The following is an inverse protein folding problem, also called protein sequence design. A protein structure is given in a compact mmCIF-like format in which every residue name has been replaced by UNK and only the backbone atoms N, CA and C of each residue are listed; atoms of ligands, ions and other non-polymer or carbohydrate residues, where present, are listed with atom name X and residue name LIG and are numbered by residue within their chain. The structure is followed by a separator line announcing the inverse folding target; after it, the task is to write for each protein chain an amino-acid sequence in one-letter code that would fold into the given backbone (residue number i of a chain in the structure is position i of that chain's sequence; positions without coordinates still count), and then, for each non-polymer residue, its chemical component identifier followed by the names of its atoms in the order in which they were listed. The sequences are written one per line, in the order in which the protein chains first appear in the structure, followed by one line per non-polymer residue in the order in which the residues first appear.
data_IF_189840193066
#
_entry.id   IF_189840193066
#
_cell.length_a   1.000
_cell.length_b   1.000
_cell.length_c   1.000
_cell.angle_alpha   90.00
_cell.angle_beta   90.00
_cell.angle_gamma   90.00
#
_symmetry.space_group_name_H-M   'P 1'
#
loop_
_entity.id
_entity.type
_entity.pdbx_description
1 polymer ?
#
# COMPACT_ATOMS: atom_id res chain seq x y z
N UNK A 1 8.91 -34.10 18.63
CA UNK A 1 9.27 -32.53 18.48
C UNK A 1 7.90 -31.88 18.58
N UNK A 2 8.26 -30.96 19.38
CA UNK A 2 6.86 -29.38 19.40
C UNK A 2 6.86 -29.04 18.28
N UNK A 3 5.28 -28.71 17.57
CA UNK A 3 5.24 -27.66 16.74
C UNK A 3 5.54 -26.62 16.71
N UNK A 4 6.20 -25.77 15.55
CA UNK A 4 6.73 -24.73 15.66
C UNK A 4 6.00 -23.05 16.10
N UNK A 5 4.52 -23.66 16.58
CA UNK A 5 3.90 -22.67 17.20
C UNK A 5 4.12 -22.59 18.60
N UNK A 6 4.01 -24.31 19.22
CA UNK A 6 4.82 -24.71 20.68
C UNK A 6 6.23 -24.08 20.96
N UNK A 7 7.01 -24.24 19.91
CA UNK A 7 8.65 -23.69 20.07
C UNK A 7 8.38 -22.14 20.35
N UNK A 8 7.89 -21.72 19.21
CA UNK A 8 7.48 -19.94 19.44
C UNK A 8 7.33 -19.11 20.54
N UNK A 9 6.54 -19.98 21.36
CA UNK A 9 5.90 -20.25 23.13
C UNK A 9 6.59 -19.85 23.84
N UNK A 10 7.80 -20.67 24.06
CA UNK A 10 8.70 -20.68 25.04
C UNK A 10 9.06 -20.05 25.49
N UNK A 11 9.50 -20.10 26.43
CA UNK A 11 10.08 -18.87 27.64
C UNK A 11 11.23 -18.41 27.45
N UNK A 12 11.60 -18.72 26.91
CA UNK A 12 13.43 -18.75 26.59
C UNK A 12 13.00 -17.80 25.05
N UNK A 13 12.11 -18.39 23.82
CA UNK A 13 12.15 -17.53 22.79
C UNK A 13 11.31 -16.16 22.80
N UNK A 14 10.56 -16.09 24.08
CA UNK A 14 9.52 -14.89 24.19
C UNK A 14 10.82 -13.91 25.50
N UNK A 15 11.50 -14.45 26.15
CA UNK A 15 12.54 -13.82 26.50
C UNK A 15 13.55 -13.20 24.96
N UNK A 16 14.33 -14.11 24.46
CA UNK A 16 15.28 -13.48 23.17
C UNK A 16 14.34 -12.45 22.59
N UNK A 17 13.09 -12.40 22.13
CA UNK A 17 12.19 -11.58 21.33
C UNK A 17 12.31 -9.86 22.05
N UNK A 18 11.98 -10.19 23.51
CA UNK A 18 12.00 -9.05 24.64
C UNK A 18 13.54 -8.27 24.25
N UNK A 19 14.72 -8.97 24.29
CA UNK A 19 15.85 -8.76 24.08
C UNK A 19 16.23 -7.91 22.98
N UNK A 20 15.74 -8.60 22.10
CA UNK A 20 16.16 -8.16 20.76
C UNK A 20 15.02 -6.70 20.56
N UNK A 21 14.13 -6.65 21.04
CA UNK A 21 13.22 -5.15 20.72
C UNK A 21 13.62 -4.17 21.39
N UNK A 22 14.21 -4.44 22.83
CA UNK A 22 14.87 -3.63 23.47
C UNK A 22 16.08 -3.11 22.87
N UNK A 23 17.24 -3.62 22.14
CA UNK A 23 18.19 -3.55 21.08
C UNK A 23 17.77 -2.65 20.17
N UNK A 24 16.62 -3.14 19.29
CA UNK A 24 16.33 -1.95 18.42
C UNK A 24 15.48 -1.00 18.81
N UNK A 25 15.70 -1.17 20.35
CA UNK A 25 14.73 0.47 20.76
C UNK A 25 13.10 0.17 19.97
N UNK A 26 12.80 -0.64 19.60
CA UNK A 26 11.56 -0.85 19.05
C UNK A 26 10.74 -1.62 19.83
N UNK A 27 9.88 -1.07 20.87
CA UNK A 27 9.14 -1.87 22.12
C UNK A 27 8.00 -2.13 21.67
N UNK A 28 7.72 -3.55 21.91
CA UNK A 28 7.27 -4.43 21.19
C UNK A 28 5.95 -4.11 20.39
N UNK A 29 5.85 -4.71 19.33
CA UNK A 29 4.62 -4.49 18.60
C UNK A 29 4.01 -3.20 18.89
N UNK A 30 3.73 -2.07 19.16
CA UNK A 30 3.06 -0.96 18.95
C UNK A 30 2.25 -1.04 18.57
N UNK A 31 1.13 -0.83 18.83
CA UNK A 31 0.13 -1.19 17.53
C UNK A 31 -0.32 0.28 17.12
N UNK A 32 -0.91 0.21 15.89
CA UNK A 32 -1.08 1.86 15.30
C UNK A 32 -2.07 2.78 15.54
N UNK A 33 -1.72 3.83 16.16
CA UNK A 33 -2.28 4.71 17.07
C UNK A 33 -3.76 4.83 15.43
N UNK A 34 -4.95 5.37 16.05
CA UNK A 34 -6.72 4.66 15.72
C UNK A 34 -6.27 5.82 14.57
N UNK A 35 -5.98 7.02 15.18
CA UNK A 35 -6.37 8.27 14.71
C UNK A 35 -4.08 8.95 14.11
N UNK A 36 -4.60 9.75 13.13
CA UNK A 36 -3.19 10.35 13.18
C UNK A 36 -2.65 11.65 13.81
N UNK A 37 -3.90 12.27 14.45
CA UNK A 37 -3.65 13.45 15.33
C UNK A 37 -2.65 12.98 16.52
N UNK A 38 -2.83 11.63 17.02
CA UNK A 38 -2.20 11.64 18.04
C UNK A 38 -0.57 11.13 17.62
N UNK A 39 -0.01 10.95 16.58
CA UNK A 39 1.12 11.15 16.20
C UNK A 39 1.45 12.37 16.09
N UNK A 40 2.76 13.24 17.36
CA UNK A 40 3.49 14.29 17.19
C UNK A 40 4.90 14.29 16.22
N UNK A 41 4.96 13.01 16.12
CA UNK A 41 6.73 12.81 15.45
C UNK A 41 6.77 12.47 13.79
N UNK A 42 7.20 13.29 13.42
CA UNK A 42 7.80 12.69 11.69
C UNK A 42 7.96 11.70 11.57
N UNK A 43 9.06 11.30 12.26
CA UNK A 43 9.64 9.67 12.17
C UNK A 43 8.59 8.43 12.36
N UNK A 44 7.76 8.92 13.64
CA UNK A 44 6.58 7.45 13.99
C UNK A 44 5.13 7.86 12.81
N UNK A 45 5.30 8.81 12.22
CA UNK A 45 4.02 9.42 11.42
C UNK A 45 5.02 8.54 10.13
N UNK A 46 5.83 8.30 9.76
CA UNK A 46 6.89 7.60 8.18
C UNK A 46 6.46 6.41 8.46
N UNK A 47 6.89 5.86 9.71
CA UNK A 47 6.72 4.51 10.23
C UNK A 47 5.21 3.71 10.04
N UNK A 48 4.31 4.43 10.70
CA UNK A 48 2.79 4.01 10.37
C UNK A 48 2.82 4.03 8.65
N UNK A 49 3.08 5.25 8.04
CA UNK A 49 2.78 5.19 6.47
C UNK A 49 3.27 3.78 5.79
N UNK A 50 4.39 3.50 6.28
CA UNK A 50 4.97 2.49 5.27
C UNK A 50 3.91 1.46 6.07
N UNK A 51 3.57 0.73 7.28
CA UNK A 51 2.79 -0.04 7.43
C UNK A 51 1.50 -0.16 7.02
N UNK A 52 1.00 0.98 6.47
CA UNK A 52 -0.36 1.28 6.06
C UNK A 52 -0.15 0.61 4.44
N UNK A 53 1.02 0.92 3.88
CA UNK A 53 1.43 0.66 2.59
C UNK A 53 1.45 -0.40 2.48
N UNK A 54 1.92 -1.35 3.45
CA UNK A 54 2.30 -2.80 3.29
C UNK A 54 1.24 -3.50 3.48
N UNK A 55 -0.13 -3.06 3.93
CA UNK A 55 -1.19 -3.37 4.30
C UNK A 55 -2.17 -3.09 2.97
N UNK A 56 -1.72 -2.24 2.29
CA UNK A 56 -2.65 -1.90 0.70
C UNK A 56 -2.12 -2.81 0.01
N UNK A 57 -0.30 -3.34 -0.15
CA UNK A 57 0.11 -3.74 -1.12
C UNK A 57 -0.34 -5.37 -0.75
N UNK A 58 -0.87 -5.75 0.66
CA UNK A 58 -1.29 -7.19 0.50
C UNK A 58 -2.52 -7.29 0.26
N UNK A 59 -3.71 -6.27 0.37
CA UNK A 59 -5.00 -6.30 -0.09
C UNK A 59 -5.47 -6.27 -1.26
N UNK A 60 -4.67 -5.43 -2.30
CA UNK A 60 -3.90 -5.63 -3.95
C UNK A 60 -3.78 -6.85 -4.24
N UNK A 61 -3.03 -7.82 -3.44
CA UNK A 61 -2.78 -9.00 -3.62
C UNK A 61 -3.80 -10.06 -3.86
N UNK A 62 -4.85 -9.57 -2.67
CA UNK A 62 -5.78 -10.74 -2.13
C UNK A 62 -7.08 -10.41 -3.61
N UNK A 63 -6.84 -8.97 -3.86
CA UNK A 63 -7.79 -9.22 -5.00
C UNK A 63 -7.36 -9.40 -6.22
N UNK A 64 -6.26 -10.20 -6.62
CA UNK A 64 -5.41 -10.36 -7.95
C UNK A 64 -5.81 -11.87 -7.54
N UNK A 65 -6.19 -12.57 -6.94
CA UNK A 65 -6.75 -13.64 -6.61
C UNK A 65 -8.09 -14.50 -7.89
N UNK A 66 -7.80 -14.70 -8.76
CA UNK A 66 -9.11 -15.33 -9.44
C UNK A 66 -10.61 -16.07 -9.16
N UNK A 67 -10.31 -16.54 -8.02
CA UNK A 67 -10.68 -16.96 -7.76
C UNK A 67 -11.74 -16.36 -6.10
N UNK A 68 -11.95 -15.17 -5.86
CA UNK A 68 -12.47 -14.55 -4.76
C UNK A 68 -14.07 -14.29 -5.28
N UNK A 69 -14.94 -14.43 -3.87
CA UNK A 69 -16.08 -14.22 -4.26
C UNK A 69 -16.80 -12.95 -4.03
N UNK A 70 -17.77 -12.93 -4.87
CA UNK A 70 -18.13 -11.48 -5.53
C UNK A 70 -18.16 -10.40 -4.12
N UNK A 71 -18.70 -11.07 -2.87
CA UNK A 71 -19.07 -10.86 -1.40
C UNK A 71 -17.75 -9.99 -0.98
N UNK A 72 -16.65 -10.86 -1.04
CA UNK A 72 -15.62 -10.41 -0.36
C UNK A 72 -14.81 -9.68 -1.42
N UNK A 73 -14.77 -9.50 -2.74
CA UNK A 73 -14.11 -8.35 -3.45
C UNK A 73 -14.56 -7.08 -2.74
N UNK A 74 -15.98 -6.62 -2.72
CA UNK A 74 -16.21 -5.35 -2.24
C UNK A 74 -15.99 -5.61 -0.79
N UNK A 75 -15.50 -6.01 0.17
CA UNK A 75 -15.28 -5.69 1.67
C UNK A 75 -13.76 -5.47 1.26
N UNK A 76 -13.02 -6.11 0.67
CA UNK A 76 -11.47 -5.71 0.14
C UNK A 76 -11.55 -4.56 -0.24
N UNK A 77 -12.82 -4.22 -1.14
CA UNK A 77 -12.51 -2.63 -2.05
C UNK A 77 -12.84 -1.91 -0.68
N UNK A 78 -13.70 -1.94 0.11
CA UNK A 78 -14.18 -0.84 1.29
C UNK A 78 -12.57 -0.97 2.31
N UNK A 79 -12.15 -2.10 2.27
CA UNK A 79 -11.29 -1.84 3.07
C UNK A 79 -9.83 -0.76 2.39
N UNK A 80 -10.03 -1.43 1.10
CA UNK A 80 -8.66 -0.93 0.58
C UNK A 80 -8.83 0.62 0.47
N UNK A 81 -10.57 1.16 0.25
CA UNK A 81 -10.57 2.66 0.25
C UNK A 81 -10.52 3.26 1.83
N UNK A 82 -10.73 2.64 2.67
CA UNK A 82 -10.33 2.92 3.82
C UNK A 82 -8.93 3.19 4.45
N UNK A 83 -7.96 2.62 4.06
CA UNK A 83 -6.42 2.48 3.88
C UNK A 83 -5.72 3.41 3.29
N UNK A 84 -6.22 3.59 2.26
CA UNK A 84 -5.91 4.99 1.20
C UNK A 84 -6.28 6.00 1.65
N UNK A 85 -8.07 6.46 2.35
CA UNK A 85 -8.11 7.93 3.37
C UNK A 85 -7.24 8.08 4.37
N UNK A 86 -6.55 6.91 5.22
CA UNK A 86 -5.84 6.73 6.58
C UNK A 86 -4.81 7.32 5.82
N UNK A 87 -3.94 6.36 5.03
CA UNK A 87 -2.34 6.94 3.96
C UNK A 87 -2.43 8.33 4.34
N UNK A 88 -3.61 9.12 2.71
CA UNK A 88 -3.43 10.59 3.05
C UNK A 88 -3.68 11.37 4.10
N UNK A 89 -4.38 11.09 5.21
CA UNK A 89 -4.63 11.97 6.28
C UNK A 89 -2.71 11.59 7.28
N UNK A 90 -2.16 10.86 6.64
CA UNK A 90 -1.09 10.52 7.40
C UNK A 90 0.29 11.04 6.89
N UNK A 91 0.16 11.04 5.66
CA UNK A 91 0.58 11.84 4.38
C UNK A 91 0.43 13.78 4.70
N UNK A 92 -0.77 14.08 5.11
CA UNK A 92 -0.95 15.53 5.59
C UNK A 92 -0.26 15.37 6.97
N UNK A 93 -0.27 14.62 7.72
CA UNK A 93 0.46 15.15 9.07
C UNK A 93 1.77 14.96 9.11
N UNK A 94 2.83 14.17 8.31
CA UNK A 94 3.83 14.77 8.00
C UNK A 94 4.35 15.71 7.68
N UNK A 95 3.28 15.98 7.09
CA UNK A 95 3.70 17.74 6.10
C UNK A 95 3.61 18.76 7.20
N UNK A 96 2.63 18.60 7.83
CA UNK A 96 1.91 19.41 8.99
C UNK A 96 3.34 19.51 10.04
N UNK A 97 3.96 18.54 10.40
CA UNK A 97 5.41 17.96 11.16
C UNK A 97 6.29 18.54 10.34
N UNK A 98 6.80 19.40 8.92
CA UNK A 98 7.46 19.44 8.41
C UNK A 98 8.32 18.29 8.41
N UNK A 99 7.69 16.87 7.70
CA UNK A 99 7.87 15.98 7.12
C UNK A 99 8.37 16.24 5.66
N UNK A 100 8.79 15.35 4.77
CA UNK A 100 8.76 15.49 3.61
C UNK A 100 7.29 14.96 2.51
N UNK A 101 7.65 15.93 1.71
CA UNK A 101 6.01 15.51 0.61
C UNK A 101 5.73 14.25 0.04
N UNK A 102 5.80 13.16 0.34
CA UNK A 102 5.23 11.80 0.13
C UNK A 102 4.18 12.05 -1.31
N UNK A 103 3.48 13.10 -1.47
CA UNK A 103 2.44 13.13 -2.47
C UNK A 103 2.99 13.13 -4.16
N UNK A 104 4.42 13.51 -3.74
CA UNK A 104 5.36 13.72 -5.17
C UNK A 104 5.62 12.38 -5.27
N UNK A 105 5.98 11.64 -4.36
CA UNK A 105 6.77 10.60 -4.44
C UNK A 105 5.63 9.68 -5.04
N UNK A 106 4.62 9.70 -4.96
CA UNK A 106 3.19 8.30 -5.78
C UNK A 106 3.86 8.65 -6.91
N UNK A 107 4.07 9.68 -7.58
CA UNK A 107 4.33 9.71 -9.16
C UNK A 107 5.18 9.16 -9.98
N UNK A 108 6.29 8.36 -9.02
CA UNK A 108 7.79 8.34 -9.66
C UNK A 108 8.24 6.23 -9.51
N UNK A 109 6.63 6.10 -8.45
CA UNK A 109 7.61 4.77 -7.74
C UNK A 109 6.80 3.79 -9.06
N UNK A 110 5.89 4.13 -9.81
CA UNK A 110 5.44 2.96 -10.79
C UNK A 110 6.63 2.86 -12.24
N UNK A 111 7.27 3.66 -11.88
CA UNK A 111 8.07 3.53 -13.08
C UNK A 111 9.68 2.87 -12.94
N UNK A 112 9.83 2.11 -11.73
CA UNK A 112 10.90 1.72 -10.76
C UNK A 112 10.81 -0.01 -10.67
N UNK A 113 9.85 -0.46 -11.96
CA UNK A 113 10.29 -2.17 -11.98
C UNK A 113 10.92 -2.64 -13.20
N UNK A 114 12.37 -2.92 -13.13
CA UNK A 114 13.30 -3.40 -13.71
C UNK A 114 13.00 -4.60 -14.46
N UNK A 115 11.55 -4.52 -15.52
CA UNK A 115 11.18 -5.85 -16.01
C UNK A 115 12.21 -5.20 -17.65
N UNK A 116 14.00 -5.83 -17.25
CA UNK A 116 14.48 -6.33 -18.22
C UNK A 116 13.79 -7.08 -19.59
N UNK A 117 12.83 -6.32 -20.65
CA UNK A 117 12.98 -6.96 -21.61
C UNK A 117 13.63 -5.72 -22.23
N UNK A 118 14.49 -5.80 -23.25
CA UNK A 118 14.70 -5.00 -24.77
C UNK A 118 13.68 -5.19 -25.43
N UNK A 119 13.06 -4.41 -26.03
CA UNK A 119 12.53 -3.65 -27.32
C UNK A 119 11.48 -4.78 -27.73
N UNK A 120 9.79 -3.86 -27.32
CA UNK A 120 9.06 -4.25 -28.99
C UNK A 120 7.91 -2.91 -28.43
N UNK A 121 8.68 -1.84 -29.06
CA UNK A 121 7.65 -1.16 -29.50
C UNK A 121 6.82 -2.03 -30.86
N UNK A 122 5.37 -2.64 -30.24
CA UNK A 122 4.41 -2.53 -31.67
C UNK A 122 3.38 -3.13 -31.67
N UNK A 123 2.36 -3.40 -30.52
CA UNK A 123 1.66 -3.34 -30.22
C UNK A 123 0.31 -2.44 -29.45
N UNK A 124 0.59 -0.95 -29.79
CA UNK A 124 -0.19 -0.08 -30.04
C UNK A 124 -0.36 1.01 -31.14
N UNK A 125 0.17 0.27 -32.43
CA UNK A 125 -0.31 0.51 -33.64
C UNK A 125 -1.67 -0.08 -34.13
N UNK A 126 -2.22 -1.03 -33.47
CA UNK A 126 -3.70 -1.89 -33.86
C UNK A 126 -4.70 -0.48 -33.10
N UNK A 127 -4.79 0.24 -32.24
CA UNK A 127 -5.81 1.01 -31.79
C UNK A 127 -6.54 2.16 -32.51
N UNK A 128 -5.19 2.76 -33.33
CA UNK A 128 -5.33 3.86 -33.66
C UNK A 128 -6.09 4.09 -35.10
N UNK A 129 -6.70 2.55 -36.03
CA UNK A 129 -7.23 2.66 -37.27
C UNK A 129 -8.85 1.86 -36.93
N UNK A 130 -9.29 2.30 -35.89
CA UNK A 130 -11.18 2.31 -35.66
C UNK A 130 -11.80 3.41 -35.90
N UNK A 131 -12.31 3.51 -36.83
CA UNK A 131 -13.51 4.40 -37.84
C UNK A 131 -14.47 5.42 -36.79
N UNK A 132 -14.50 4.54 -35.48
CA UNK A 132 -16.03 5.20 -34.76
C UNK A 132 -15.67 6.03 -34.06
N UNK A 133 -14.16 6.08 -33.64
CA UNK A 133 -13.93 7.46 -32.74
C UNK A 133 -13.88 8.79 -33.58
N UNK A 134 -13.92 9.02 -34.83
CA UNK A 134 -13.89 10.17 -35.59
C UNK A 134 -15.38 11.61 -35.42
N UNK A 135 -15.96 10.40 -34.54
CA UNK A 135 -17.05 11.98 -34.70
C UNK A 135 -17.86 12.31 -32.86
N UNK A 136 -17.05 11.63 -31.92
CA UNK A 136 -17.32 12.34 -30.52
C UNK A 136 -16.15 13.13 -30.20
N UNK A 137 -17.06 14.88 -30.51
CA UNK A 137 -16.35 16.14 -29.99
C UNK A 137 -15.83 16.40 -28.75
N UNK A 138 -15.90 15.75 -27.54
CA UNK A 138 -14.99 15.79 -26.86
C UNK A 138 -14.54 14.72 -25.89
N UNK A 139 -13.48 14.75 -25.60
CA UNK A 139 -12.63 13.10 -24.83
C UNK A 139 -12.75 13.18 -23.41
N UNK A 140 -13.04 14.37 -23.02
CA UNK A 140 -12.93 15.13 -21.62
C UNK A 140 -14.02 14.30 -20.43
N UNK A 141 -15.35 13.36 -21.09
CA UNK A 141 -16.44 13.00 -20.61
C UNK A 141 -16.40 11.32 -20.48
N UNK A 142 -15.54 10.78 -20.58
CA UNK A 142 -15.37 9.50 -20.51
C UNK A 142 -14.45 9.00 -19.24
N UNK A 143 -13.85 9.85 -18.85
CA UNK A 143 -12.61 9.69 -17.69
C UNK A 143 -13.34 9.61 -16.53
N UNK A 144 -14.71 9.39 -16.25
CA UNK A 144 -14.93 9.99 -14.62
C UNK A 144 -15.70 8.61 -14.36
N UNK A 145 -16.05 7.38 -15.36
CA UNK A 145 -16.54 5.94 -14.82
C UNK A 145 -15.49 4.88 -14.90
N UNK A 146 -14.65 4.93 -14.22
CA UNK A 146 -13.43 3.29 -13.51
C UNK A 146 -12.91 3.80 -12.10
#
# INVERSE_FOLDING_TARGET
MARNAEKARNVLNRWVAMQHSDALGTGGAVLRPKHSSDCHSAAAAEKWRNEVLNDLHMKIRAIDNVNLGEHRARELNDEINRLVRERHVLEMRCLELGGPDFRRAHTVVDDAMPLGTKGVASTMAAQRTCPALRRCSNPLVCLHDL
#
